data_IF_503631474315
#
_entry.id   IF_503631474315
#
_cell.length_a   1.000
_cell.length_b   1.000
_cell.length_c   1.000
_cell.angle_alpha   90.00
_cell.angle_beta   90.00
_cell.angle_gamma   90.00
#
_symmetry.space_group_name_H-M   'P 1'
#
loop_
_entity.id
_entity.type
_entity.pdbx_description
1 polymer ?
#
# COMPACT_ATOMS: atom_id res chain seq x y z
N UNK A 1 19.78 -14.03 24.70
CA UNK A 1 19.55 -13.06 24.98
C UNK A 1 19.89 -11.69 24.19
N UNK A 2 19.64 -10.96 23.42
CA UNK A 2 19.90 -10.12 22.70
C UNK A 2 20.17 -8.64 24.05
N UNK A 3 21.11 -7.87 23.07
CA UNK A 3 21.58 -6.44 23.76
C UNK A 3 20.27 -5.69 24.43
N UNK A 4 19.68 -5.18 25.25
CA UNK A 4 19.25 -3.80 25.63
C UNK A 4 19.57 -2.62 25.16
N UNK A 5 18.90 -1.89 24.59
CA UNK A 5 19.05 -0.49 24.52
C UNK A 5 18.31 0.40 25.04
N UNK A 6 18.54 1.96 25.23
CA UNK A 6 17.76 2.75 25.67
C UNK A 6 17.56 3.92 24.49
N UNK A 7 16.41 4.58 24.77
CA UNK A 7 16.23 5.67 23.85
C UNK A 7 17.43 6.81 23.31
N UNK A 8 17.81 7.32 24.58
CA UNK A 8 19.32 8.09 24.64
C UNK A 8 20.41 7.40 23.47
N UNK A 9 20.60 6.30 23.97
CA UNK A 9 21.84 5.53 23.05
C UNK A 9 20.80 5.55 21.68
N UNK A 10 19.94 5.33 21.11
CA UNK A 10 19.27 5.02 19.79
C UNK A 10 19.80 6.60 19.22
N UNK A 11 18.92 7.54 19.80
CA UNK A 11 18.38 8.82 19.37
C UNK A 11 20.14 9.52 19.44
N UNK A 12 21.74 8.83 19.64
CA UNK A 12 22.60 9.87 18.60
C UNK A 12 22.76 9.40 17.38
N UNK A 13 22.19 8.65 16.76
CA UNK A 13 22.60 7.73 15.27
C UNK A 13 21.42 8.37 13.96
N UNK A 14 21.49 9.84 14.61
CA UNK A 14 20.78 10.77 13.37
C UNK A 14 21.32 10.89 12.45
N UNK A 15 22.20 10.54 11.37
CA UNK A 15 23.31 10.87 10.38
C UNK A 15 23.42 9.80 9.60
N UNK A 16 23.84 10.51 8.18
CA UNK A 16 23.81 9.30 7.10
C UNK A 16 24.95 8.31 7.24
N UNK A 17 25.98 8.85 8.03
CA UNK A 17 27.01 7.94 8.72
C UNK A 17 26.91 7.08 9.69
N UNK A 18 25.55 7.47 10.52
CA UNK A 18 24.90 6.48 11.54
C UNK A 18 24.08 6.58 12.11
N UNK A 19 23.01 5.95 11.43
CA UNK A 19 21.48 5.95 11.31
C UNK A 19 20.87 4.59 11.88
N UNK A 20 20.23 5.01 13.16
CA UNK A 20 19.43 3.43 13.26
C UNK A 20 17.95 4.15 13.93
N UNK A 21 17.49 2.95 14.04
CA UNK A 21 15.60 3.19 14.08
C UNK A 21 15.05 1.97 14.55
N UNK A 22 14.27 2.15 15.28
CA UNK A 22 13.38 1.40 16.19
C UNK A 22 11.93 0.82 15.32
N UNK A 23 11.96 -0.17 15.50
CA UNK A 23 10.42 -1.07 14.40
C UNK A 23 10.25 -2.14 15.20
N UNK A 24 8.76 -2.41 16.07
CA UNK A 24 8.43 -3.26 16.42
C UNK A 24 9.11 -3.46 17.66
N UNK A 25 9.84 -2.85 18.54
CA UNK A 25 10.80 -3.01 20.14
C UNK A 25 12.23 -3.44 19.47
N UNK A 26 12.42 -3.47 18.55
CA UNK A 26 13.79 -3.83 17.99
C UNK A 26 14.02 -2.40 17.69
N UNK A 27 15.69 -2.84 17.64
CA UNK A 27 16.72 -1.42 17.34
C UNK A 27 17.73 -2.44 16.04
N UNK A 28 17.48 -1.75 15.10
CA UNK A 28 18.29 -1.68 13.68
C UNK A 28 19.40 -0.36 13.44
N UNK A 29 20.43 -1.34 12.74
CA UNK A 29 21.44 -0.27 12.34
C UNK A 29 21.30 -0.57 10.64
N UNK A 30 20.80 0.72 10.29
CA UNK A 30 19.99 0.62 8.50
C UNK A 30 21.07 1.51 8.15
N UNK A 31 22.36 2.16 8.58
CA UNK A 31 22.83 3.24 8.01
C UNK A 31 23.63 2.63 6.47
N UNK A 32 23.90 1.26 6.45
CA UNK A 32 24.80 1.00 5.00
C UNK A 32 22.77 0.57 3.94
N UNK A 33 21.95 0.44 3.94
CA UNK A 33 21.00 0.56 3.63
C UNK A 33 20.29 1.85 3.21
N UNK A 34 20.20 2.82 3.89
CA UNK A 34 20.05 4.31 4.17
C UNK A 34 20.01 4.50 2.42
N UNK A 35 21.21 4.06 1.33
CA UNK A 35 21.58 5.00 0.04
C UNK A 35 20.52 3.61 -1.11
N UNK A 36 20.43 3.20 -0.55
CA UNK A 36 19.61 1.61 -1.09
C UNK A 36 17.99 1.54 -1.33
N UNK A 37 18.01 2.37 0.04
CA UNK A 37 16.03 2.11 0.46
C UNK A 37 15.02 2.98 -0.94
N UNK A 38 13.92 1.66 -1.50
CA UNK A 38 13.63 2.26 -2.69
C UNK A 38 12.32 3.51 -2.27
N UNK A 39 11.99 3.78 -1.34
CA UNK A 39 11.32 5.16 -0.83
C UNK A 39 12.19 6.48 -0.72
N UNK A 40 13.94 6.00 -0.74
CA UNK A 40 14.85 7.18 -1.20
C UNK A 40 15.56 7.22 0.73
N UNK A 41 16.00 7.83 1.07
CA UNK A 41 17.02 7.77 1.70
C UNK A 41 16.42 8.86 2.43
N UNK A 42 15.93 10.01 2.37
CA UNK A 42 15.48 11.00 3.04
C UNK A 42 14.39 10.59 4.72
N UNK A 43 13.57 9.51 3.58
CA UNK A 43 12.88 9.29 4.64
C UNK A 43 12.96 8.86 6.03
N UNK A 44 14.13 7.82 5.43
CA UNK A 44 14.74 7.40 6.78
C UNK A 44 15.69 8.22 7.65
N UNK A 45 16.36 9.15 7.22
CA UNK A 45 17.01 10.09 7.98
C UNK A 45 16.13 10.84 8.31
N UNK A 46 14.90 11.36 8.35
CA UNK A 46 13.72 11.82 9.07
C UNK A 46 13.72 11.13 10.53
N UNK A 47 13.34 9.76 10.79
CA UNK A 47 13.33 8.71 11.65
C UNK A 47 14.20 8.89 12.37
N UNK A 48 15.28 9.09 12.16
CA UNK A 48 16.57 8.06 12.52
C UNK A 48 16.82 8.60 14.10
N UNK A 49 17.34 7.72 14.92
CA UNK A 49 17.34 7.48 16.04
C UNK A 49 16.04 7.67 16.93
N UNK A 50 14.92 7.15 15.97
CA UNK A 50 13.53 7.44 16.86
C UNK A 50 12.62 5.90 16.28
N UNK A 51 11.85 5.73 16.86
CA UNK A 51 10.81 4.73 16.85
C UNK A 51 9.87 5.06 16.36
N UNK A 52 10.02 4.66 14.62
CA UNK A 52 9.23 4.62 13.24
C UNK A 52 8.30 3.76 12.76
N UNK A 53 7.98 2.81 14.03
CA UNK A 53 6.90 1.47 13.38
C UNK A 53 5.58 2.38 13.02
N UNK A 54 5.33 3.12 13.27
CA UNK A 54 3.94 4.06 12.77
C UNK A 54 4.03 4.26 11.49
N UNK A 55 4.97 4.57 11.05
CA UNK A 55 5.44 5.56 9.98
C UNK A 55 5.72 3.95 8.92
N UNK A 56 6.31 3.02 9.40
CA UNK A 56 7.16 2.14 8.55
C UNK A 56 5.98 0.54 8.09
N UNK A 57 4.97 0.63 9.16
CA UNK A 57 4.21 -0.73 9.01
C UNK A 57 2.83 -0.68 7.87
N UNK A 58 1.92 0.83 8.08
CA UNK A 58 1.87 0.81 6.73
C UNK A 58 1.61 0.78 5.42
N UNK A 59 3.79 0.81 4.70
CA UNK A 59 4.11 0.91 3.89
C UNK A 59 4.64 -0.13 3.51
N UNK A 60 5.26 -1.05 4.28
CA UNK A 60 6.18 -2.53 4.53
C UNK A 60 5.24 -3.47 4.72
N UNK A 61 5.27 -4.41 3.93
CA UNK A 61 4.76 -5.78 4.18
C UNK A 61 5.69 -6.85 5.11
N UNK A 62 4.70 -7.56 5.94
CA UNK A 62 5.23 -8.23 7.41
C UNK A 62 6.72 -8.90 6.75
N UNK A 63 7.86 -9.36 7.61
CA UNK A 63 8.92 -9.83 6.78
C UNK A 63 10.15 -9.04 6.27
N UNK A 64 9.53 -8.34 5.05
CA UNK A 64 10.27 -7.83 5.01
C UNK A 64 12.14 -7.11 5.57
N UNK A 65 11.55 -7.15 6.70
CA UNK A 65 12.76 -6.56 7.06
C UNK A 65 14.11 -7.58 7.44
N UNK A 66 13.61 -8.67 7.95
CA UNK A 66 14.55 -9.75 8.30
C UNK A 66 14.61 -10.27 6.71
N UNK A 67 14.23 -10.32 5.50
CA UNK A 67 14.70 -10.58 3.52
C UNK A 67 15.67 -9.53 3.35
N UNK A 68 15.37 -8.39 3.85
CA UNK A 68 15.93 -7.12 2.97
C UNK A 68 17.62 -6.35 4.12
N UNK A 69 17.20 -6.74 5.26
CA UNK A 69 18.59 -6.39 6.01
C UNK A 69 19.17 -8.02 6.85
N UNK A 70 20.70 -7.49 6.49
CA UNK A 70 21.24 -8.69 7.23
C UNK A 70 20.97 -8.89 8.42
N UNK A 71 21.20 -9.78 9.28
CA UNK A 71 20.54 -10.41 10.52
C UNK A 71 21.74 -9.44 11.30
N UNK A 72 22.88 -9.25 11.39
CA UNK A 72 23.47 -8.24 12.11
C UNK A 72 23.08 -7.05 11.82
N UNK A 73 22.68 -6.25 11.48
CA UNK A 73 21.68 -4.91 11.20
C UNK A 73 20.53 -5.12 12.98
N UNK A 74 20.37 -6.07 13.14
CA UNK A 74 19.81 -6.24 14.21
C UNK A 74 19.85 -5.86 15.49
N UNK A 75 20.19 -4.88 16.36
CA UNK A 75 21.69 -4.50 17.44
C UNK A 75 20.65 -5.57 18.40
N UNK A 76 19.48 -5.24 18.34
CA UNK A 76 18.68 -5.58 19.79
C UNK A 76 17.66 -5.19 20.13
N UNK A 77 17.13 -5.08 21.28
CA UNK A 77 15.53 -4.67 21.40
C UNK A 77 15.84 -3.40 22.58
N UNK A 78 14.71 -2.22 22.08
CA UNK A 78 14.57 -0.98 23.25
C UNK A 78 14.02 -1.35 24.47
N UNK A 79 14.58 -0.82 25.81
CA UNK A 79 13.57 -0.56 27.03
C UNK A 79 12.79 0.09 26.50
N UNK A 80 11.42 -0.27 26.65
CA UNK A 80 10.11 0.73 26.43
C UNK A 80 10.08 1.77 27.56
N UNK A 81 10.22 1.27 28.51
CA UNK A 81 10.36 2.34 30.00
C UNK A 81 11.20 3.61 29.57
N UNK A 82 12.01 3.70 28.64
CA UNK A 82 13.15 4.44 28.41
C UNK A 82 12.45 5.63 26.74
N UNK A 83 11.72 4.95 26.27
CA UNK A 83 11.12 5.39 25.02
C UNK A 83 10.19 6.99 25.72
N UNK A 84 10.35 8.16 24.54
CA UNK A 84 9.74 9.07 25.35
C UNK A 84 8.45 9.52 24.89
N UNK A 85 7.26 8.76 26.07
CA UNK A 85 5.76 9.18 26.37
C UNK A 85 5.46 10.53 24.93
N UNK A 86 5.45 10.17 24.16
CA UNK A 86 4.56 10.80 23.17
C UNK A 86 3.75 11.77 23.57
N UNK A 87 3.51 12.65 24.09
CA UNK A 87 2.47 13.60 23.97
C UNK A 87 2.65 13.67 22.16
N UNK A 88 0.95 12.84 22.10
CA UNK A 88 0.82 13.14 20.19
C UNK A 88 0.45 14.67 19.99
N UNK A 89 1.53 15.56 20.11
CA UNK A 89 1.37 16.84 19.29
C UNK A 89 -0.08 17.21 18.49
N UNK A 90 -1.10 17.62 19.08
CA UNK A 90 -2.09 17.65 18.25
C UNK A 90 -2.29 18.22 16.87
N UNK A 91 -1.17 18.15 15.68
CA UNK A 91 -0.92 18.55 14.55
C UNK A 91 -1.51 17.63 13.81
N UNK A 92 -2.31 18.35 13.21
CA UNK A 92 -3.42 17.89 12.31
C UNK A 92 -4.49 16.50 11.79
N UNK A 93 -4.32 15.48 13.33
CA UNK A 93 -5.83 15.01 13.40
C UNK A 93 -6.85 15.71 13.44
N UNK A 94 -7.34 16.49 12.34
CA UNK A 94 -8.74 16.76 12.48
C UNK A 94 -9.82 15.50 12.33
N UNK A 95 -10.00 15.24 13.53
CA UNK A 95 -11.43 14.67 13.65
C UNK A 95 -12.56 14.55 12.60
N UNK A 96 -12.21 13.81 11.27
CA UNK A 96 -13.04 13.84 10.33
C UNK A 96 -14.38 13.87 10.71
N UNK A 97 -15.57 14.87 10.78
CA UNK A 97 -16.55 14.49 10.96
C UNK A 97 -17.43 13.39 10.57
N UNK A 98 -17.64 12.33 11.15
CA UNK A 98 -17.59 11.28 10.25
C UNK A 98 -19.28 10.94 9.85
N UNK A 99 -19.82 11.98 10.56
CA UNK A 99 -21.96 12.06 10.20
C UNK A 99 -21.80 13.48 8.91
N UNK A 100 -20.70 13.57 8.52
CA UNK A 100 -20.71 14.77 7.25
C UNK A 100 -20.24 14.08 6.11
N UNK A 101 -20.04 12.48 6.49
CA UNK A 101 -19.24 11.38 5.26
C UNK A 101 -20.29 11.38 4.58
N UNK A 102 -20.30 11.44 3.30
CA UNK A 102 -21.90 10.53 2.52
C UNK A 102 -21.08 8.73 2.98
N UNK A 103 -22.24 8.18 3.51
CA UNK A 103 -22.71 6.63 3.45
C UNK A 103 -22.15 6.16 2.10
N UNK A 104 -21.43 4.59 2.00
CA UNK A 104 -20.73 4.04 0.29
C UNK A 104 -21.77 3.87 -0.13
N UNK A 105 -22.99 3.42 0.31
CA UNK A 105 -24.63 3.05 0.06
C UNK A 105 -25.47 4.13 -0.64
N UNK A 106 -24.29 5.44 0.02
CA UNK A 106 -25.08 6.54 -1.01
C UNK A 106 -24.40 7.21 -2.22
N UNK A 107 -22.83 6.39 -2.49
CA UNK A 107 -22.18 6.98 -3.63
C UNK A 107 -22.40 6.07 -4.66
N UNK A 108 -23.14 7.15 -5.95
CA UNK A 108 -23.59 6.75 -7.02
C UNK A 108 -22.53 6.06 -7.94
N UNK A 109 -21.12 6.57 -8.09
CA UNK A 109 -19.90 6.42 -8.80
C UNK A 109 -18.84 6.53 -8.35
N UNK A 110 -17.77 6.47 -8.73
CA UNK A 110 -16.50 6.56 -8.74
C UNK A 110 -15.97 8.17 -8.20
N UNK A 111 -16.46 9.15 -9.06
CA UNK A 111 -16.24 10.55 -8.37
C UNK A 111 -16.49 10.69 -6.80
N UNK A 112 -17.74 9.71 -6.34
CA UNK A 112 -18.55 9.88 -5.28
C UNK A 112 -17.57 9.25 -4.31
N UNK A 113 -17.03 8.24 -4.59
CA UNK A 113 -15.75 7.46 -3.70
C UNK A 113 -15.01 8.25 -3.48
N UNK A 114 -14.64 8.85 -4.75
CA UNK A 114 -13.16 9.23 -4.20
C UNK A 114 -13.40 10.42 -3.36
N UNK A 115 -14.63 11.67 -3.55
CA UNK A 115 -14.79 13.13 -3.35
C UNK A 115 -14.80 12.19 -1.22
N UNK A 116 -15.42 11.02 -1.16
CA UNK A 116 -15.72 10.59 0.39
C UNK A 116 -13.88 9.81 0.93
N UNK A 117 -13.16 9.68 -0.36
CA UNK A 117 -11.84 8.91 0.39
C UNK A 117 -11.00 10.32 0.81
N UNK A 118 -11.10 11.47 -0.36
CA UNK A 118 -10.64 12.76 0.17
C UNK A 118 -10.53 13.29 1.49
N UNK A 119 -11.67 13.29 2.29
CA UNK A 119 -12.38 13.46 3.18
C UNK A 119 -11.96 12.89 4.70
N UNK A 120 -11.56 11.17 3.86
CA UNK A 120 -11.54 10.37 5.21
C UNK A 120 -9.87 10.16 5.40
N UNK A 121 -9.46 9.63 4.48
CA UNK A 121 -7.64 9.45 4.45
C UNK A 121 -7.36 10.51 4.86
N UNK A 122 -5.70 10.08 5.07
CA UNK A 122 -4.83 11.08 6.09
C UNK A 122 -4.07 11.83 4.79
N UNK A 123 -3.77 13.00 4.57
CA UNK A 123 -3.08 13.84 4.02
C UNK A 123 -1.90 12.60 2.71
N UNK A 124 -1.36 12.35 3.82
CA UNK A 124 -0.21 11.32 3.05
C UNK A 124 -0.81 10.57 2.14
N UNK A 125 -1.34 9.63 2.48
CA UNK A 125 -2.15 8.24 1.88
C UNK A 125 -2.69 9.14 0.67
N UNK A 126 -3.55 10.21 0.81
CA UNK A 126 -4.32 10.87 -0.29
C UNK A 126 -3.01 11.53 -1.34
N UNK A 127 -2.36 12.06 -0.88
CA UNK A 127 -1.53 12.78 -2.04
C UNK A 127 -0.34 11.67 -2.77
N UNK A 128 -0.31 10.36 -1.89
CA UNK A 128 0.25 9.49 -2.32
C UNK A 128 -0.81 8.77 -3.74
N UNK A 129 -1.92 8.40 -3.52
CA UNK A 129 -2.98 7.88 -4.46
C UNK A 129 -3.56 8.44 -5.66
N UNK A 130 -3.64 10.12 -5.30
CA UNK A 130 -4.19 10.90 -5.77
C UNK A 130 -2.79 11.58 -7.04
N UNK A 131 -1.93 11.40 -6.66
CA UNK A 131 -0.40 11.85 -7.69
C UNK A 131 -0.71 11.30 -9.25
N UNK A 132 -0.04 11.83 -9.83
CA UNK A 132 0.31 11.28 -11.07
C UNK A 132 1.77 12.24 -11.33
N UNK A 133 2.62 12.18 -12.18
CA UNK A 133 4.04 12.67 -12.52
C UNK A 133 3.30 13.90 -13.14
N UNK A 134 4.65 14.96 -12.93
CA UNK A 134 4.57 16.22 -12.78
C UNK A 134 3.11 17.09 -12.93
N UNK A 135 2.54 17.60 -14.21
CA UNK A 135 1.27 18.73 -14.33
C UNK A 135 0.21 17.98 -14.20
N UNK A 136 -0.28 16.15 -14.16
CA UNK A 136 -1.33 15.29 -13.61
C UNK A 136 -1.71 15.13 -15.35
N UNK A 137 -1.38 15.91 -16.45
CA UNK A 137 -2.13 16.19 -17.62
C UNK A 137 -2.67 14.64 -18.32
N UNK A 138 -1.27 13.58 -18.13
CA UNK A 138 -1.65 11.97 -19.09
C UNK A 138 -2.81 11.38 -18.40
N UNK A 139 -2.72 11.86 -16.28
CA UNK A 139 -3.71 11.40 -15.72
C UNK A 139 -5.50 11.88 -16.45
N UNK A 140 -5.63 13.39 -16.07
CA UNK A 140 -6.43 13.80 -16.95
C UNK A 140 -6.92 13.44 -18.03
N UNK A 141 -5.71 13.71 -19.10
CA UNK A 141 -6.03 12.56 -20.53
C UNK A 141 -7.01 11.74 -20.69
N UNK A 142 -6.01 10.23 -19.51
CA UNK A 142 -6.80 8.97 -19.52
C UNK A 142 -8.08 8.92 -19.66
N UNK A 143 -9.01 10.01 -18.86
CA UNK A 143 -9.78 9.57 -17.88
C UNK A 143 -11.18 10.23 -19.27
N UNK A 144 -10.46 11.61 -19.63
CA UNK A 144 -11.46 12.19 -20.23
C UNK A 144 -11.65 11.92 -21.99
N UNK A 145 -10.34 11.56 -22.62
CA UNK A 145 -10.39 10.95 -23.84
C UNK A 145 -11.89 9.79 -24.18
N UNK A 146 -11.99 9.32 -23.16
CA UNK A 146 -13.55 8.37 -23.45
C UNK A 146 -14.47 9.12 -23.75
N UNK A 147 -14.81 10.33 -23.58
CA UNK A 147 -15.58 11.07 -23.90
C UNK A 147 -16.09 11.40 -25.40
N UNK A 148 -14.85 11.20 -26.40
CA UNK A 148 -14.16 11.52 -27.50
C UNK A 148 -14.99 10.21 -28.60
N UNK A 149 -15.13 9.30 -27.76
CA UNK A 149 -15.78 7.59 -28.43
C UNK A 149 -17.31 7.82 -27.66
N UNK A 150 -18.06 7.65 -28.68
CA UNK A 150 -19.69 7.80 -28.62
C UNK A 150 -20.02 6.14 -28.79
N UNK A 151 -21.16 6.38 -28.31
CA UNK A 151 -21.86 4.46 -28.56
C UNK A 151 -23.13 4.96 -29.39
N UNK A 152 -22.52 4.11 -30.71
CA UNK A 152 -23.87 4.00 -31.17
C UNK A 152 -25.38 2.34 -30.96
N UNK A 153 -25.70 2.60 -30.24
CA UNK A 153 -26.47 1.71 -29.76
C UNK A 153 -27.43 1.22 -30.68
N UNK A 154 -27.75 -0.10 -30.91
CA UNK A 154 -28.90 -1.39 -31.68
C UNK A 154 -30.15 -1.04 -31.02
N UNK A 155 -31.23 -0.72 -31.69
CA UNK A 155 -32.12 -1.04 -31.19
C UNK A 155 -32.87 -2.56 -31.56
N UNK A 156 -33.87 -2.73 -30.91
CA UNK A 156 -34.56 -3.64 -31.51
C UNK A 156 -34.38 -5.37 -30.85
N UNK A 157 -33.04 -5.29 -29.95
CA UNK A 157 -32.46 -6.48 -29.78
C UNK A 157 -32.99 -6.47 -28.50
N UNK A 158 -32.95 -7.88 -28.26
CA UNK A 158 -33.61 -8.69 -26.86
C UNK A 158 -32.52 -8.44 -25.76
N UNK A 159 -32.45 -7.88 -24.93
CA UNK A 159 -31.52 -7.44 -23.95
C UNK A 159 -31.98 -8.62 -22.23
N UNK A 160 -33.00 -9.36 -22.73
CA UNK A 160 -33.50 -9.68 -21.35
C UNK A 160 -32.73 -10.28 -20.31
N UNK A 161 -31.70 -10.76 -21.04
CA UNK A 161 -30.89 -11.95 -20.31
C UNK A 161 -28.88 -11.35 -21.25
N UNK A 162 -28.54 -10.38 -20.13
CA UNK A 162 -26.99 -9.91 -20.23
C UNK A 162 -25.76 -10.71 -19.69
N UNK A 163 -24.94 -11.02 -20.19
CA UNK A 163 -24.10 -11.88 -19.65
C UNK A 163 -22.35 -11.17 -20.16
N UNK A 164 -22.39 -10.27 -18.88
CA UNK A 164 -20.96 -9.72 -19.16
C UNK A 164 -19.27 -10.80 -18.89
N UNK A 165 -19.73 -11.71 -18.49
CA UNK A 165 -18.56 -12.77 -18.48
C UNK A 165 -17.48 -12.63 -19.70
N UNK A 166 -16.37 -13.28 -19.54
CA UNK A 166 -15.68 -13.30 -20.33
C UNK A 166 -14.32 -13.84 -19.98
N UNK A 167 -13.31 -13.84 -20.49
CA UNK A 167 -11.66 -14.57 -20.11
C UNK A 167 -10.65 -13.53 -20.22
N UNK A 168 -9.66 -13.28 -19.31
CA UNK A 168 -8.35 -12.80 -19.38
C UNK A 168 -7.60 -13.59 -19.09
N UNK A 169 -6.35 -13.35 -20.16
CA UNK A 169 -5.34 -14.81 -20.63
C UNK A 169 -5.96 -15.84 -20.03
N UNK A 170 -7.16 -16.34 -20.84
CA UNK A 170 -7.63 -17.47 -20.73
C UNK A 170 -8.04 -18.53 -19.53
N UNK A 171 -8.22 -17.01 -18.50
CA UNK A 171 -8.68 -17.71 -17.22
C UNK A 171 -10.51 -17.04 -17.28
N UNK A 172 -11.33 -17.49 -16.72
CA UNK A 172 -12.64 -17.50 -16.67
C UNK A 172 -13.09 -16.16 -15.90
N UNK A 173 -13.70 -15.39 -15.85
CA UNK A 173 -14.47 -13.95 -15.34
C UNK A 173 -15.48 -13.42 -15.38
N UNK A 174 -16.14 -12.93 -14.02
CA UNK A 174 -17.39 -12.63 -14.53
C UNK A 174 -18.09 -11.34 -15.09
N UNK A 175 -16.49 -10.56 -14.80
CA UNK A 175 -17.21 -9.30 -15.00
C UNK A 175 -15.58 -8.74 -16.24
N UNK A 176 -15.72 -8.02 -17.13
CA UNK A 176 -14.67 -7.76 -18.00
C UNK A 176 -13.83 -6.41 -17.42
N UNK A 177 -13.51 -6.70 -16.41
CA UNK A 177 -12.44 -5.67 -15.63
C UNK A 177 -11.44 -6.32 -14.50
N UNK A 178 -10.71 -6.06 -14.22
CA UNK A 178 -9.65 -6.07 -13.40
C UNK A 178 -9.04 -5.10 -12.36
N UNK A 179 -8.34 -5.94 -11.46
CA UNK A 179 -8.34 -4.43 -10.61
C UNK A 179 -6.06 -4.41 -11.12
N UNK A 180 -6.22 -3.40 -11.04
CA UNK A 180 -4.97 -3.01 -11.62
C UNK A 180 -4.12 -3.06 -10.69
N UNK A 181 -2.55 -3.70 -10.57
CA UNK A 181 -1.66 -3.62 -9.38
C UNK A 181 -1.13 -2.21 -9.08
N UNK A 182 -1.55 -2.32 -7.18
CA UNK A 182 -1.29 -0.56 -6.76
C UNK A 182 -0.41 -0.99 -5.60
N UNK A 183 0.60 -0.57 -5.29
CA UNK A 183 1.59 -0.70 -3.98
C UNK A 183 0.78 -0.27 -2.81
N UNK A 184 0.91 -0.40 -1.60
CA UNK A 184 0.53 0.13 -0.64
C UNK A 184 -0.67 0.13 -0.15
N UNK A 185 -1.82 -1.36 -0.61
CA UNK A 185 -2.84 -0.56 -0.21
C UNK A 185 -3.59 -0.20 1.79
N UNK A 186 -2.39 -0.90 2.62
CA UNK A 186 -2.73 -0.60 4.02
C UNK A 186 -2.66 1.05 3.75
N UNK A 187 -1.91 1.93 3.40
CA UNK A 187 -2.26 3.12 3.30
C UNK A 187 -3.61 3.94 3.31
N UNK A 188 -4.64 2.97 2.65
CA UNK A 188 -5.77 3.51 2.38
C UNK A 188 -6.74 2.66 3.36
N UNK A 189 -6.89 1.69 3.78
CA UNK A 189 -7.16 1.17 4.41
C UNK A 189 -6.54 -0.50 5.10
N UNK A 190 -6.99 -0.75 6.41
CA UNK A 190 -6.34 -1.47 7.44
C UNK A 190 -6.35 -3.42 6.57
N UNK A 191 -7.14 -3.52 5.71
CA UNK A 191 -7.36 -4.96 5.11
C UNK A 191 -6.41 -4.92 4.21
N UNK A 192 -5.79 -3.50 3.67
CA UNK A 192 -5.05 -3.48 2.21
C UNK A 192 -5.44 -4.77 0.84
N UNK A 193 -4.09 -5.14 0.19
CA UNK A 193 -4.61 -5.85 -0.88
C UNK A 193 -5.43 -7.55 -0.61
N UNK A 194 -5.28 -7.76 0.36
CA UNK A 194 -6.26 -9.10 0.96
C UNK A 194 -7.80 -8.40 1.45
N UNK A 195 -8.11 -7.08 1.24
CA UNK A 195 -9.83 -6.73 1.47
C UNK A 195 -9.72 -6.72 0.19
N UNK A 196 -9.03 -6.45 -0.91
CA UNK A 196 -9.54 -6.31 -2.70
C UNK A 196 -9.76 -7.82 -3.19
N UNK A 197 -8.49 -8.71 -2.53
CA UNK A 197 -8.93 -9.78 -2.72
C UNK A 197 -10.20 -10.26 -2.93
N UNK A 198 -11.07 -10.49 -1.70
CA UNK A 198 -12.30 -10.64 -0.85
C UNK A 198 -12.72 -10.08 -2.04
N UNK A 199 -13.05 -8.57 -2.27
CA UNK A 199 -13.97 -8.02 -3.02
C UNK A 199 -14.18 -8.55 -4.42
N UNK A 200 -12.50 -8.55 -5.21
CA UNK A 200 -12.48 -9.58 -6.44
C UNK A 200 -13.06 -11.03 -6.43
N UNK A 201 -12.99 -11.10 -5.06
CA UNK A 201 -13.83 -12.97 -5.27
C UNK A 201 -15.03 -13.00 -4.95
N UNK A 202 -15.93 -12.02 -4.56
CA UNK A 202 -17.20 -11.78 -4.71
C UNK A 202 -18.37 -11.53 -5.74
N UNK A 203 -16.99 -10.70 -6.57
CA UNK A 203 -17.59 -10.46 -8.05
C UNK A 203 -16.96 -11.23 -8.78
N UNK A 204 -16.34 -12.10 -9.31
CA UNK A 204 -15.38 -12.61 -9.89
C UNK A 204 -14.32 -12.13 -11.01
N UNK A 205 -13.60 -11.01 -10.33
CA UNK A 205 -12.86 -10.11 -10.89
C UNK A 205 -11.54 -10.45 -10.80
N UNK A 206 -10.53 -10.49 -11.55
CA UNK A 206 -9.15 -10.66 -11.49
C UNK A 206 -8.53 -10.09 -10.70
N UNK A 207 -7.66 -10.10 -9.97
CA UNK A 207 -6.74 -9.02 -9.15
C UNK A 207 -5.26 -9.07 -9.72
N UNK A 208 -4.56 -8.61 -9.81
CA UNK A 208 -2.88 -8.27 -10.16
C UNK A 208 -2.88 -7.61 -8.99
N UNK A 209 -1.64 -8.35 -8.52
CA UNK A 209 -0.81 -7.87 -7.13
C UNK A 209 0.40 -7.73 -7.60
N UNK A 210 0.49 -6.24 -7.13
CA UNK A 210 2.05 -5.51 -6.75
C UNK A 210 3.11 -6.35 -6.42
N UNK A 211 4.28 -6.23 -7.07
CA UNK A 211 5.33 -6.67 -6.53
C UNK A 211 5.69 -5.87 -5.27
N UNK A 212 5.31 -4.99 -4.91
CA UNK A 212 5.32 -4.36 -4.02
C UNK A 212 4.17 -3.58 -3.00
N UNK A 213 3.11 -4.40 -2.86
CA UNK A 213 2.31 -4.73 -2.02
C UNK A 213 2.58 -4.37 -0.92
N UNK A 214 1.89 -4.15 0.29
CA UNK A 214 1.64 -4.21 1.46
C UNK A 214 1.59 -5.20 2.29
N UNK A 215 1.22 -6.26 1.74
CA UNK A 215 0.90 -7.74 1.95
C UNK A 215 1.84 -8.65 1.76
N UNK A 216 1.95 -9.90 2.11
CA UNK A 216 2.59 -10.71 1.37
C UNK A 216 1.79 -11.89 0.39
N UNK A 217 2.21 -12.40 -0.46
CA UNK A 217 0.83 -12.94 -1.22
C UNK A 217 0.14 -14.12 -0.41
N UNK A 218 0.98 -14.66 0.59
CA UNK A 218 0.30 -15.20 1.23
C UNK A 218 -0.97 -14.98 2.12
N UNK A 219 -0.71 -14.02 2.67
CA UNK A 219 -1.59 -12.85 3.85
C UNK A 219 -2.74 -12.34 2.16
N UNK A 220 -2.26 -12.09 1.38
CA UNK A 220 -3.05 -11.89 0.11
C UNK A 220 -4.02 -13.00 -0.30
N UNK A 221 -3.92 -13.70 -0.46
CA UNK A 221 -4.65 -15.31 -1.06
C UNK A 221 -5.08 -16.11 0.10
N UNK A 222 -5.13 -15.43 1.76
CA UNK A 222 -6.01 -15.95 2.32
C UNK A 222 -6.97 -16.36 2.76
N UNK A 223 -7.81 -17.57 2.53
CA UNK A 223 -9.22 -18.15 2.10
C UNK A 223 -9.24 -17.79 0.80
N UNK A 224 -8.84 -17.10 0.09
CA UNK A 224 -9.32 -17.24 -1.88
C UNK A 224 -9.48 -18.91 -2.31
N UNK A 225 -10.58 -18.72 -3.03
CA UNK A 225 -10.96 -20.33 -3.39
C UNK A 225 -9.80 -20.51 -5.04
N UNK A 226 -10.26 -22.01 -4.77
CA UNK A 226 -9.08 -22.19 -5.53
C UNK A 226 -9.04 -21.63 -7.46
N UNK A 227 -10.36 -21.52 -7.78
CA UNK A 227 -11.13 -20.79 -9.03
C UNK A 227 -11.03 -19.09 -9.37
N UNK A 228 -10.09 -18.20 -8.06
CA UNK A 228 -10.27 -17.02 -8.09
C UNK A 228 -9.48 -16.88 -8.76
N UNK A 229 -9.29 -15.63 -9.66
CA UNK A 229 -8.47 -15.02 -10.67
C UNK A 229 -7.36 -14.51 -9.98
N UNK A 230 -6.23 -14.56 -9.90
CA UNK A 230 -4.78 -13.59 -9.57
C UNK A 230 -3.94 -13.01 -10.84
N UNK A 231 -3.27 -11.94 -10.98
CA UNK A 231 -2.34 -11.85 -11.53
C UNK A 231 -0.80 -11.43 -10.83
N UNK A 232 0.15 -11.43 -10.90
CA UNK A 232 1.26 -11.06 -10.73
C UNK A 232 2.17 -9.78 -11.32
N UNK A 233 2.08 -8.81 -10.87
CA UNK A 233 2.82 -7.74 -11.55
C UNK A 233 4.81 -7.65 -10.28
N UNK A 234 5.30 -8.35 -11.71
CA UNK A 234 6.76 -8.57 -11.78
C UNK A 234 7.25 -7.01 -11.74
N UNK A 235 8.24 -6.64 -10.65
CA UNK A 235 9.10 -5.71 -10.92
C UNK A 235 10.45 -6.36 -11.06
N UNK A 236 11.16 -6.80 -12.08
CA UNK A 236 12.68 -7.40 -12.09
C UNK A 236 13.82 -6.57 -11.80
N UNK A 237 13.83 -7.07 -10.18
CA UNK A 237 15.05 -6.92 -9.37
C UNK A 237 16.55 -6.83 -10.45
N UNK A 238 17.32 -5.67 -9.83
CA UNK A 238 18.76 -5.74 -10.40
C UNK A 238 20.00 -7.21 -9.89
N UNK A 239 19.80 -7.70 -8.38
CA UNK A 239 19.71 -9.27 -8.65
C UNK A 239 18.80 -9.84 -9.25
N UNK A 240 19.14 -10.03 -9.69
CA UNK A 240 18.09 -11.42 -11.28
C UNK A 240 17.72 -12.34 -10.26
N UNK A 241 18.19 -12.92 -9.13
CA UNK A 241 17.73 -13.94 -8.31
C UNK A 241 17.16 -13.96 -7.80
N UNK A 242 16.52 -12.73 -7.02
CA UNK A 242 15.23 -12.41 -6.33
C UNK A 242 13.94 -12.46 -7.21
N UNK A 243 14.33 -12.10 -8.46
CA UNK A 243 13.04 -12.27 -9.16
C UNK A 243 12.78 -13.65 -10.12
N UNK A 244 13.73 -15.03 -10.02
CA UNK A 244 13.48 -15.63 -10.06
C UNK A 244 12.75 -16.62 -8.86
N UNK A 245 13.50 -16.57 -7.90
CA UNK A 245 12.77 -17.12 -6.64
C UNK A 245 11.19 -16.71 -6.39
#
# INVERSE_FOLDING_TARGET
MGKVYTYDEVSQHRTEDSCWVILYGNVYDVTKFVPEHPGGAKIILQLAGQDATEEYDPIHPPGILEETLAPECKLGTIDASTLPSVEKSPVDEKEVDQDAIMPLDHCLNMDDIEAVATKKMSKKAWAYYFSAADDLKSKVLNNTVYSSILLRPRVFVDITNCDTSTTILGNKVNIPLFVSPAAMARLGHPDGEHGIARACNKYGACQIISNNASQTPEQILEGAPADQVFGWQLYVQNDRKKSED
#
